data_IF_498834683732
#
_entry.id   IF_498834683732
#
_cell.length_a   1.000
_cell.length_b   1.000
_cell.length_c   1.000
_cell.angle_alpha   90.00
_cell.angle_beta   90.00
_cell.angle_gamma   90.00
#
_symmetry.space_group_name_H-M   'P 1'
#
loop_
_entity.id
_entity.type
_entity.pdbx_description
1 polymer ?
#
# COMPACT_ATOMS: atom_id res chain seq x y z
N UNK A 1 -5.25 -5.86 50.95
CA UNK A 1 -6.19 -4.99 50.04
C UNK A 1 -6.14 -4.89 48.54
N UNK A 2 -4.71 -5.16 48.60
CA UNK A 2 -4.49 -4.93 46.82
C UNK A 2 -4.50 -6.27 46.33
N UNK A 3 -4.31 -7.50 47.22
CA UNK A 3 -4.17 -8.64 46.57
C UNK A 3 -5.46 -9.28 46.20
N UNK A 4 -6.53 -8.69 46.85
CA UNK A 4 -7.97 -9.69 46.10
C UNK A 4 -7.97 -9.00 45.07
N UNK A 5 -7.75 -7.67 44.48
CA UNK A 5 -8.38 -7.36 42.82
C UNK A 5 -7.78 -7.96 41.98
N UNK A 6 -6.50 -8.12 42.31
CA UNK A 6 -5.69 -8.93 41.35
C UNK A 6 -5.91 -10.26 40.80
N UNK A 7 -6.98 -10.82 41.97
CA UNK A 7 -7.62 -12.56 41.98
C UNK A 7 -8.76 -12.27 41.34
N UNK A 8 -9.41 -11.33 40.86
CA UNK A 8 -11.03 -10.74 40.30
C UNK A 8 -10.94 -10.91 38.53
N UNK A 9 -9.61 -10.37 38.35
CA UNK A 9 -9.03 -10.35 37.43
C UNK A 9 -8.68 -11.84 36.24
N UNK A 10 -9.05 -12.64 36.82
CA UNK A 10 -8.49 -13.50 36.53
C UNK A 10 -7.15 -14.31 36.09
N UNK A 11 -6.42 -13.39 36.69
CA UNK A 11 -4.34 -13.11 36.93
C UNK A 11 -4.37 -14.36 37.82
N UNK A 12 -4.74 -15.41 37.50
CA UNK A 12 -4.43 -16.47 38.54
C UNK A 12 -2.80 -16.72 38.19
N UNK A 13 -1.86 -16.41 38.88
CA UNK A 13 -0.42 -16.71 39.01
C UNK A 13 0.35 -16.45 37.62
N UNK A 14 0.48 -14.90 37.19
CA UNK A 14 1.08 -14.71 36.20
C UNK A 14 2.61 -15.38 36.46
N UNK A 15 2.70 -16.54 36.41
CA UNK A 15 4.06 -17.35 36.17
C UNK A 15 4.15 -17.44 34.72
N UNK A 16 4.02 -16.56 33.89
CA UNK A 16 4.07 -16.51 32.56
C UNK A 16 5.61 -16.48 32.22
N UNK A 17 6.04 -17.94 31.94
CA UNK A 17 7.52 -18.09 31.60
C UNK A 17 7.88 -17.49 30.76
N UNK A 18 9.12 -17.12 31.32
CA UNK A 18 9.86 -15.52 30.04
C UNK A 18 9.97 -15.55 28.77
N UNK A 19 9.66 -17.43 28.42
CA UNK A 19 9.39 -17.20 26.84
C UNK A 19 7.97 -16.62 26.35
N UNK A 20 6.83 -16.76 26.93
CA UNK A 20 5.59 -16.18 27.21
C UNK A 20 5.52 -14.70 26.77
N UNK A 21 6.13 -14.00 27.82
CA UNK A 21 6.23 -12.88 27.69
C UNK A 21 7.08 -12.35 26.15
N UNK A 22 7.87 -12.69 26.24
CA UNK A 22 8.77 -12.90 24.68
C UNK A 22 8.17 -12.85 23.47
N UNK A 23 7.32 -13.65 23.82
CA UNK A 23 6.40 -13.97 22.52
C UNK A 23 5.42 -13.26 22.52
N UNK A 24 4.90 -12.47 23.54
CA UNK A 24 4.03 -11.62 23.96
C UNK A 24 4.51 -10.51 22.97
N UNK A 25 5.69 -10.00 23.60
CA UNK A 25 6.56 -9.11 22.89
C UNK A 25 6.74 -8.71 21.54
N UNK A 26 7.57 -10.12 21.15
CA UNK A 26 7.56 -10.13 20.00
C UNK A 26 6.47 -10.27 18.67
N UNK A 27 5.35 -10.74 19.22
CA UNK A 27 4.21 -10.77 18.50
C UNK A 27 3.34 -9.04 18.36
N UNK A 28 3.80 -8.76 19.27
CA UNK A 28 3.27 -6.96 19.52
C UNK A 28 3.95 -6.36 19.11
N UNK A 29 5.56 -6.47 18.79
CA UNK A 29 6.64 -5.33 18.15
C UNK A 29 5.76 -5.64 16.72
N UNK A 30 6.12 -7.27 16.02
CA UNK A 30 5.59 -7.64 14.58
C UNK A 30 4.13 -6.68 14.04
N UNK A 31 3.35 -6.84 15.11
CA UNK A 31 1.87 -6.59 14.59
C UNK A 31 1.93 -4.92 14.57
N UNK A 32 3.07 -3.94 15.66
CA UNK A 32 3.33 -2.80 15.48
C UNK A 32 3.84 -2.40 14.25
N UNK A 33 5.05 -3.13 13.35
CA UNK A 33 5.46 -2.74 12.42
C UNK A 33 4.70 -2.97 11.26
N UNK A 34 4.42 -4.02 10.85
CA UNK A 34 3.39 -4.50 10.27
C UNK A 34 2.09 -2.78 10.17
N UNK A 35 1.23 -2.52 11.34
CA UNK A 35 0.52 -1.33 11.72
C UNK A 35 1.12 -0.23 11.13
N UNK A 36 2.25 -0.35 11.31
CA UNK A 36 3.03 0.98 10.64
C UNK A 36 3.43 1.10 9.23
N UNK A 37 3.39 0.21 8.94
CA UNK A 37 3.67 -0.48 7.29
C UNK A 37 2.43 0.15 6.36
N UNK A 38 1.77 -1.07 7.05
CA UNK A 38 0.11 -0.50 6.15
C UNK A 38 -0.28 0.76 6.16
N UNK A 39 -0.32 1.57 7.49
CA UNK A 39 -0.15 2.77 7.54
C UNK A 39 0.43 4.15 6.78
N UNK A 40 1.72 3.41 6.53
CA UNK A 40 2.39 4.02 5.81
C UNK A 40 2.25 4.19 4.44
N UNK A 41 2.20 2.88 3.85
CA UNK A 41 1.63 2.50 2.60
C UNK A 41 0.11 3.43 1.71
N UNK A 42 -0.77 3.21 3.28
CA UNK A 42 -2.17 4.19 2.71
C UNK A 42 -2.00 5.73 2.77
N UNK A 43 -1.16 6.15 3.49
CA UNK A 43 -0.68 7.55 3.40
C UNK A 43 0.17 7.85 2.25
N UNK A 44 1.16 7.26 1.75
CA UNK A 44 1.72 7.27 0.24
C UNK A 44 1.06 7.02 -0.79
N UNK A 45 -0.24 6.04 -0.97
CA UNK A 45 -1.14 5.83 -1.73
C UNK A 45 -2.16 6.91 -1.76
N UNK A 46 -2.65 7.36 -0.37
CA UNK A 46 -3.38 8.84 -0.41
C UNK A 46 -3.02 10.12 -1.53
N UNK A 47 -1.63 10.38 -0.67
CA UNK A 47 -0.64 11.51 -1.65
C UNK A 47 -0.84 11.25 -3.04
N UNK A 48 -0.58 9.78 -3.45
CA UNK A 48 -0.55 9.22 -5.05
C UNK A 48 -1.62 9.83 -5.04
N UNK A 49 -2.94 9.79 -4.81
CA UNK A 49 -4.52 10.02 -5.64
C UNK A 49 -4.60 11.80 -6.29
N UNK A 50 -3.38 12.52 -6.10
CA UNK A 50 -3.32 13.72 -6.87
C UNK A 50 -2.61 13.61 -7.90
N UNK A 51 -2.42 12.31 -8.50
CA UNK A 51 -2.21 12.21 -9.80
C UNK A 51 -3.24 11.64 -10.67
N UNK A 52 -4.15 11.88 -11.97
CA UNK A 52 -5.25 12.24 -12.71
C UNK A 52 -4.79 10.20 -12.38
N UNK A 53 -6.19 9.56 -12.89
CA UNK A 53 -6.00 8.28 -12.59
C UNK A 53 -7.16 7.74 -13.72
N UNK A 54 -6.85 6.73 -14.56
CA UNK A 54 -7.44 6.39 -16.03
C UNK A 54 -8.69 5.62 -14.93
N UNK A 55 -9.67 5.32 -15.85
CA UNK A 55 -10.61 4.55 -15.02
C UNK A 55 -10.18 2.93 -14.98
N UNK A 56 -10.18 2.50 -14.13
CA UNK A 56 -10.51 0.85 -13.70
C UNK A 56 -11.11 -0.48 -14.03
N UNK A 57 -10.53 -0.47 -14.63
CA UNK A 57 -11.82 -1.55 -15.62
C UNK A 57 -12.26 -2.81 -14.29
N UNK A 58 -11.34 -3.23 -13.33
CA UNK A 58 -11.90 -3.82 -12.36
C UNK A 58 -11.08 -3.27 -11.10
N UNK A 59 -12.02 -3.78 -10.06
CA UNK A 59 -11.31 -3.16 -8.29
C UNK A 59 -10.27 -4.26 -8.14
N UNK A 60 -10.28 -5.40 -8.44
CA UNK A 60 -9.08 -6.20 -8.12
C UNK A 60 -8.10 -6.37 -9.00
N UNK A 61 -7.67 -6.56 -10.56
CA UNK A 61 -6.81 -6.30 -11.39
C UNK A 61 -6.26 -5.04 -11.62
N UNK A 62 -6.90 -4.01 -11.00
CA UNK A 62 -6.79 -2.51 -11.55
C UNK A 62 -6.92 -2.50 -13.39
N UNK A 63 -5.72 -1.53 -13.35
CA UNK A 63 -5.28 -1.42 -14.89
C UNK A 63 -4.45 -2.62 -15.44
N UNK A 64 -4.25 -4.27 -14.55
CA UNK A 64 -3.90 -5.00 -15.27
C UNK A 64 -4.07 -5.58 -16.10
N UNK A 65 -5.88 -5.73 -16.38
CA UNK A 65 -7.02 -6.54 -16.85
C UNK A 65 -7.25 -5.97 -18.13
N UNK A 66 -6.26 -4.69 -18.33
CA UNK A 66 -6.22 -3.77 -19.69
C UNK A 66 -4.73 -4.48 -20.38
N UNK A 67 -3.78 -5.17 -19.42
CA UNK A 67 -2.79 -5.76 -20.27
C UNK A 67 -3.01 -6.59 -21.28
N UNK A 68 -3.85 -6.74 -22.04
CA UNK A 68 -4.79 -8.19 -22.65
C UNK A 68 -4.67 -8.13 -23.90
N UNK A 69 -4.27 -8.92 -24.77
CA UNK A 69 -3.64 -8.33 -26.21
C UNK A 69 -5.05 -8.79 -26.67
N UNK A 70 -5.79 -7.86 -26.70
CA UNK A 70 -7.17 -7.54 -26.95
C UNK A 70 -7.92 -6.29 -28.31
N UNK A 71 -8.69 -6.41 -28.69
CA UNK A 71 -8.36 -5.01 -29.66
C UNK A 71 -9.15 -3.83 -28.56
N UNK A 72 -9.85 -4.31 -27.48
CA UNK A 72 -10.33 -2.86 -26.89
C UNK A 72 -9.14 -2.57 -26.11
N UNK A 73 -8.35 -3.18 -25.25
CA UNK A 73 -7.36 -2.78 -24.15
C UNK A 73 -6.64 -2.27 -25.25
N UNK A 74 -5.99 -2.38 -26.43
CA UNK A 74 -5.47 -1.20 -27.39
C UNK A 74 -5.67 -0.26 -27.84
N UNK A 75 -7.64 -0.25 -27.68
CA UNK A 75 -8.23 1.35 -28.35
C UNK A 75 -8.12 2.14 -27.14
N UNK A 76 -8.37 1.11 -25.72
CA UNK A 76 -8.25 2.09 -24.42
C UNK A 76 -7.09 2.74 -24.32
N UNK A 77 -5.71 1.75 -24.23
CA UNK A 77 -3.96 2.04 -23.96
C UNK A 77 -4.03 3.04 -25.01
N UNK A 78 -4.69 3.59 -26.27
CA UNK A 78 -4.86 4.57 -27.00
C UNK A 78 -5.27 5.65 -26.62
N UNK A 79 -6.41 5.28 -26.43
CA UNK A 79 -7.04 6.41 -25.22
C UNK A 79 -6.27 7.01 -24.23
N UNK A 80 -6.09 5.98 -23.42
CA UNK A 80 -5.21 6.81 -21.83
C UNK A 80 -4.13 6.98 -22.54
N UNK A 81 -3.36 6.84 -23.65
CA UNK A 81 -1.99 7.41 -24.15
C UNK A 81 -2.51 8.62 -24.84
N UNK A 82 -3.53 9.06 -24.87
CA UNK A 82 -4.28 10.44 -25.63
C UNK A 82 -4.86 11.22 -24.68
N UNK A 83 -5.43 11.32 -23.43
CA UNK A 83 -6.33 11.91 -22.73
C UNK A 83 -5.01 12.21 -21.02
N UNK A 84 -3.80 11.05 -21.15
CA UNK A 84 -2.86 11.55 -20.14
C UNK A 84 -1.33 11.61 -20.55
N UNK A 85 -0.97 12.47 -21.35
CA UNK A 85 0.06 13.08 -21.92
C UNK A 85 1.47 13.12 -20.87
N UNK A 86 0.82 13.60 -19.61
CA UNK A 86 2.01 14.57 -18.77
C UNK A 86 2.48 13.10 -17.51
N UNK A 87 1.42 12.95 -16.76
CA UNK A 87 1.61 12.10 -15.62
C UNK A 87 0.41 11.44 -14.97
N UNK A 88 0.21 10.09 -14.69
CA UNK A 88 -0.96 9.17 -14.36
C UNK A 88 -0.85 8.38 -13.46
N UNK A 89 -1.49 7.77 -12.53
CA UNK A 89 -1.42 6.69 -11.62
C UNK A 89 -2.54 5.61 -11.82
N UNK A 90 -1.38 4.69 -12.47
CA UNK A 90 -1.72 2.84 -12.86
C UNK A 90 -1.79 2.48 -11.44
N UNK A 91 -2.65 1.50 -11.60
CA UNK A 91 -2.73 0.33 -10.41
C UNK A 91 -2.61 -0.79 -11.03
N UNK A 92 -1.80 -1.95 -10.05
CA UNK A 92 -1.82 -3.06 -10.57
C UNK A 92 -2.12 -3.88 -9.62
N UNK A 93 -3.29 -4.20 -9.35
CA UNK A 93 -4.25 -4.65 -8.32
C UNK A 93 -4.09 -3.74 -7.22
N UNK A 94 -4.48 -4.19 -6.01
CA UNK A 94 -5.10 -3.48 -5.01
C UNK A 94 -3.48 -2.49 -4.28
N UNK A 95 -2.51 -3.07 -4.16
CA UNK A 95 -1.47 -2.73 -3.64
C UNK A 95 -0.10 -2.34 -3.71
N UNK A 96 -0.08 -2.52 -5.41
CA UNK A 96 1.10 -1.77 -6.02
C UNK A 96 0.25 -0.40 -7.04
N UNK A 97 0.41 0.67 -6.50
CA UNK A 97 0.97 1.79 -7.20
C UNK A 97 1.84 1.93 -7.97
N UNK A 98 1.58 2.40 -9.29
CA UNK A 98 2.68 2.75 -10.85
C UNK A 98 2.32 3.82 -11.30
N UNK A 99 3.12 5.00 -10.78
CA UNK A 99 3.34 6.57 -11.64
C UNK A 99 4.38 6.30 -12.42
N UNK A 100 3.48 6.58 -13.61
CA UNK A 100 3.79 6.80 -14.85
C UNK A 100 4.00 7.77 -15.19
N UNK A 101 5.35 8.40 -15.78
CA UNK A 101 5.70 10.01 -16.33
C UNK A 101 6.20 9.46 -17.65
N UNK A 102 5.51 10.11 -18.56
CA UNK A 102 5.42 10.65 -20.23
C UNK A 102 6.03 11.72 -20.39
N UNK A 103 5.79 12.91 -20.30
CA UNK A 103 6.49 13.86 -20.65
C UNK A 103 8.17 13.77 -20.20
N UNK A 104 8.41 14.89 -20.55
CA UNK A 104 10.03 14.72 -21.08
C UNK A 104 10.72 15.58 -19.58
N UNK A 105 9.91 16.90 -19.35
CA UNK A 105 9.98 17.80 -18.22
C UNK A 105 9.53 17.30 -17.11
N UNK A 106 9.09 16.13 -16.68
CA UNK A 106 8.91 15.25 -15.35
C UNK A 106 10.15 14.33 -14.98
N UNK A 107 10.22 13.72 -16.35
CA UNK A 107 11.69 12.93 -16.78
C UNK A 107 12.83 13.34 -15.93
N UNK A 108 13.13 14.21 -16.39
CA UNK A 108 14.78 14.78 -16.71
C UNK A 108 15.27 15.22 -15.02
N UNK A 109 14.36 16.33 -14.33
CA UNK A 109 14.66 16.56 -13.16
C UNK A 109 14.81 15.06 -12.54
N UNK A 110 13.87 13.85 -12.47
CA UNK A 110 14.04 12.60 -11.52
C UNK A 110 15.19 11.97 -12.08
N UNK A 111 15.84 11.95 -13.21
CA UNK A 111 17.15 11.10 -13.93
C UNK A 111 18.57 12.02 -13.85
N UNK A 112 18.11 13.49 -13.07
CA UNK A 112 19.09 14.27 -12.73
C UNK A 112 19.62 14.21 -11.11
N UNK A 113 18.01 13.92 -10.48
CA UNK A 113 18.34 13.72 -9.04
C UNK A 113 18.98 12.36 -8.61
N UNK A 114 19.20 11.29 -9.47
CA UNK A 114 19.66 9.90 -9.50
C UNK A 114 21.09 9.92 -9.23
N UNK A 115 21.27 10.93 -9.28
CA UNK A 115 23.44 11.14 -9.61
C UNK A 115 23.82 11.44 -8.08
#
# INVERSE_FOLDING_TARGET
MLQLCLSWLGMGSLTASPWHLLLLGGASWILARILAWIYAFYDNCSRLRCFPQPPKPSWFWGHLALMKNNEESMQFITHLGHDFHDVHLSWVGPVYPILRLVHPNFIAPLLQASG
#
